data_IF_025585404406
#
_entry.id   IF_025585404406
#
_cell.length_a   1.000
_cell.length_b   1.000
_cell.length_c   1.000
_cell.angle_alpha   90.00
_cell.angle_beta   90.00
_cell.angle_gamma   90.00
#
_symmetry.space_group_name_H-M   'P 1'
#
loop_
_entity.id
_entity.type
_entity.pdbx_description
1 polymer ?
#
# COMPACT_ATOMS: atom_id res chain seq x y z
N UNK A 1 -4.60 -25.12 -27.11
CA UNK A 1 -4.65 -23.49 -27.64
C UNK A 1 -4.25 -22.89 -26.10
N UNK A 2 -3.15 -22.49 -26.23
CA UNK A 2 -2.45 -21.39 -25.60
C UNK A 2 -2.96 -20.35 -24.31
N UNK A 3 -2.44 -20.41 -23.10
CA UNK A 3 -1.52 -18.91 -23.26
C UNK A 3 -0.46 -19.01 -22.16
N UNK A 4 1.05 -18.88 -23.03
CA UNK A 4 2.42 -18.81 -22.23
C UNK A 4 1.47 -17.49 -21.02
N UNK A 5 2.21 -17.93 -19.77
CA UNK A 5 2.25 -17.30 -18.83
C UNK A 5 3.47 -16.06 -19.05
N UNK A 6 2.95 -15.31 -19.55
CA UNK A 6 3.52 -13.75 -19.60
C UNK A 6 3.76 -13.30 -18.71
N UNK A 7 5.15 -13.04 -17.85
CA UNK A 7 5.61 -12.31 -16.93
C UNK A 7 4.61 -11.17 -16.31
N UNK A 8 4.41 -11.08 -15.05
CA UNK A 8 3.70 -9.80 -15.08
C UNK A 8 4.67 -8.62 -15.18
N UNK A 9 4.99 -7.98 -15.55
CA UNK A 9 6.57 -6.95 -15.51
C UNK A 9 5.79 -5.72 -14.93
N UNK A 10 6.99 -5.22 -13.66
CA UNK A 10 5.81 -3.78 -13.08
C UNK A 10 7.45 -2.57 -14.11
N UNK A 11 6.56 -1.47 -13.68
CA UNK A 11 7.15 -0.41 -14.70
C UNK A 11 7.20 0.51 -13.32
N UNK A 12 8.62 1.48 -13.31
CA UNK A 12 8.72 2.27 -12.02
C UNK A 12 9.60 3.59 -12.84
N UNK A 13 9.17 4.65 -12.67
CA UNK A 13 9.81 6.15 -13.03
C UNK A 13 10.15 5.85 -11.17
N UNK A 14 11.84 5.88 -11.54
CA UNK A 14 12.39 6.51 -10.42
C UNK A 14 13.12 8.42 -10.60
N UNK A 15 13.36 8.88 -9.55
CA UNK A 15 14.04 10.33 -9.61
C UNK A 15 15.38 9.77 -8.61
N UNK A 16 16.57 9.91 -9.45
CA UNK A 16 17.64 9.66 -8.44
C UNK A 16 18.53 10.57 -8.39
N UNK A 17 18.98 11.15 -7.38
CA UNK A 17 20.12 11.89 -7.07
C UNK A 17 21.26 11.46 -7.29
N UNK A 18 21.72 11.60 -8.19
CA UNK A 18 23.01 10.42 -8.52
C UNK A 18 23.90 11.22 -8.32
N UNK A 19 24.89 12.05 -7.26
CA UNK A 19 25.76 12.46 -6.51
C UNK A 19 25.65 12.08 -5.12
N UNK A 20 24.29 11.55 -4.61
CA UNK A 20 24.47 10.68 -3.54
C UNK A 20 24.03 9.32 -3.88
N UNK A 21 23.99 8.75 -4.87
CA UNK A 21 23.80 7.90 -5.48
C UNK A 21 22.12 7.00 -5.07
N UNK A 22 20.89 7.80 -4.70
CA UNK A 22 20.09 7.39 -3.94
C UNK A 22 18.80 7.81 -4.63
N UNK A 23 17.74 6.88 -4.84
CA UNK A 23 16.51 7.38 -5.30
C UNK A 23 15.33 8.10 -4.22
N UNK A 24 15.18 8.68 -4.78
CA UNK A 24 14.56 10.42 -3.94
C UNK A 24 13.30 9.95 -3.91
N UNK A 25 12.84 9.62 -5.17
CA UNK A 25 11.33 9.48 -4.85
C UNK A 25 11.13 8.33 -6.62
N UNK A 26 9.30 7.69 -6.41
CA UNK A 26 9.39 6.48 -7.30
C UNK A 26 8.38 6.46 -7.65
N UNK A 27 7.98 7.10 -8.58
CA UNK A 27 6.61 6.55 -9.28
C UNK A 27 6.05 5.43 -9.80
N UNK A 28 5.11 5.01 -9.57
CA UNK A 28 4.25 3.51 -9.73
C UNK A 28 3.13 3.63 -10.55
N UNK A 29 2.85 2.93 -11.00
CA UNK A 29 1.06 2.87 -12.10
C UNK A 29 0.29 2.34 -11.05
N UNK A 30 -0.90 2.65 -10.61
CA UNK A 30 -2.45 2.13 -9.54
C UNK A 30 -2.09 0.84 -9.03
N UNK A 31 -1.87 0.08 -9.96
CA UNK A 31 -2.35 -1.45 -9.77
C UNK A 31 -1.03 -1.79 -8.94
N UNK A 32 0.48 -1.27 -8.84
CA UNK A 32 0.99 -1.83 -8.05
C UNK A 32 0.63 -0.93 -6.86
N UNK A 33 0.64 0.34 -6.93
CA UNK A 33 0.28 1.26 -5.67
C UNK A 33 -1.01 0.30 -4.60
N UNK A 34 -1.83 0.43 -5.40
CA UNK A 34 -3.13 -0.35 -4.59
C UNK A 34 -2.85 -1.87 -4.28
N UNK A 35 -1.43 -2.81 -5.06
CA UNK A 35 -1.11 -3.88 -3.88
C UNK A 35 -0.41 -3.44 -2.76
N UNK A 36 0.60 -2.61 -2.95
CA UNK A 36 1.65 -2.40 -1.48
C UNK A 36 0.03 -1.90 -0.96
N UNK A 37 -0.85 -0.80 -0.79
CA UNK A 37 -1.48 -0.31 0.03
C UNK A 37 -2.34 -1.30 0.59
N UNK A 38 -2.85 -2.46 0.05
CA UNK A 38 -3.61 -3.74 0.60
C UNK A 38 -3.14 -4.38 1.40
N UNK A 39 -1.25 -4.28 1.33
CA UNK A 39 -0.35 -5.10 2.40
C UNK A 39 -0.49 -4.52 3.67
N UNK A 40 -0.65 -3.28 3.38
CA UNK A 40 -0.48 -1.85 4.34
C UNK A 40 -1.54 -2.46 4.99
N UNK A 41 -3.33 -1.80 4.71
CA UNK A 41 -4.22 -1.94 5.24
C UNK A 41 -4.20 -3.24 6.08
N UNK A 42 -3.71 -4.20 5.51
CA UNK A 42 -3.85 -6.06 6.30
C UNK A 42 -3.15 -5.88 7.01
N UNK A 43 -1.93 -4.87 7.39
CA UNK A 43 -1.42 -4.66 8.43
C UNK A 43 -1.89 -3.82 9.37
N UNK A 44 -2.63 -2.94 9.02
CA UNK A 44 -3.43 -1.61 9.99
C UNK A 44 -4.23 -2.38 10.62
N UNK A 45 -5.22 -3.42 9.39
CA UNK A 45 -6.44 -3.39 10.36
C UNK A 45 -5.85 -4.78 11.81
N UNK A 46 -4.68 -5.83 11.31
CA UNK A 46 -4.45 -6.10 12.58
C UNK A 46 -3.71 -5.03 13.67
N UNK A 47 -3.36 -4.32 13.59
CA UNK A 47 -2.65 -3.30 14.84
C UNK A 47 -4.15 -2.91 15.36
N UNK A 48 -5.48 -2.67 14.22
CA UNK A 48 -6.75 -2.00 14.78
C UNK A 48 -7.24 -2.77 15.88
N UNK A 49 -7.04 -3.71 15.56
CA UNK A 49 -7.70 -5.15 15.94
C UNK A 49 -7.02 -5.24 17.73
N UNK A 50 -5.85 -5.32 18.13
CA UNK A 50 -4.92 -5.23 19.06
C UNK A 50 -5.12 -4.34 19.81
N UNK A 51 -4.92 -2.91 19.23
CA UNK A 51 -5.25 -1.49 20.18
C UNK A 51 -6.53 -1.51 20.58
N UNK A 52 -7.38 -2.21 19.95
CA UNK A 52 -8.82 -2.42 20.67
C UNK A 52 -8.69 -3.21 21.80
N UNK A 53 -8.11 -4.55 21.40
CA UNK A 53 -7.87 -5.40 22.33
C UNK A 53 -7.39 -5.12 24.08
N UNK A 54 -6.75 -3.75 23.82
CA UNK A 54 -5.70 -3.11 24.62
C UNK A 54 -6.28 -2.16 25.13
N UNK A 55 -6.96 -1.19 24.61
CA UNK A 55 -7.93 -0.06 24.91
C UNK A 55 -6.71 0.86 25.12
N UNK A 56 -5.73 0.97 24.04
CA UNK A 56 -4.45 2.02 23.69
C UNK A 56 -4.60 2.66 22.41
N UNK A 57 -5.32 4.22 22.93
CA UNK A 57 -5.15 5.12 22.22
C UNK A 57 -3.63 5.24 21.92
N UNK A 58 -3.38 5.12 20.41
CA UNK A 58 -2.07 5.35 19.68
C UNK A 58 -2.57 7.06 18.76
N UNK A 59 -1.88 7.76 19.25
CA UNK A 59 -2.27 9.23 19.01
C UNK A 59 -2.87 9.27 17.91
N UNK A 60 -1.95 9.41 16.52
CA UNK A 60 -2.05 9.29 15.35
C UNK A 60 -3.00 8.43 14.50
N UNK A 61 -2.82 7.46 15.23
CA UNK A 61 -3.46 6.00 14.20
C UNK A 61 -4.84 6.13 13.90
N UNK A 62 -5.67 6.82 14.61
CA UNK A 62 -7.14 6.98 14.01
C UNK A 62 -7.21 8.08 12.70
N UNK A 63 -6.50 9.07 12.28
CA UNK A 63 -5.86 9.46 11.18
C UNK A 63 -5.46 8.72 10.00
N UNK A 64 -4.92 7.60 10.49
CA UNK A 64 -4.04 6.77 9.54
C UNK A 64 -5.01 5.38 8.79
N UNK A 65 -5.82 5.28 10.13
CA UNK A 65 -7.04 4.18 9.80
C UNK A 65 -7.73 4.54 9.20
N UNK A 66 -8.18 6.15 9.01
CA UNK A 66 -9.17 6.90 8.46
C UNK A 66 -9.41 7.06 6.65
N UNK A 67 -7.52 7.64 6.57
CA UNK A 67 -6.90 7.91 5.65
C UNK A 67 -6.90 6.09 4.78
N UNK A 68 -6.97 5.27 5.28
CA UNK A 68 -6.64 3.87 4.33
C UNK A 68 -7.93 3.56 4.20
N UNK A 69 -9.06 3.84 5.07
CA UNK A 69 -10.84 3.71 4.26
C UNK A 69 -10.90 4.46 3.31
N UNK A 70 -10.24 5.84 3.09
CA UNK A 70 -10.39 6.49 2.25
C UNK A 70 -9.77 6.52 1.06
N UNK A 71 -8.39 5.79 0.62
CA UNK A 71 -7.86 5.24 0.03
C UNK A 71 -8.89 4.09 -0.58
N UNK A 72 -9.66 4.46 -1.62
CA UNK A 72 -10.37 3.62 -2.42
C UNK A 72 -9.89 1.93 -2.62
N UNK A 73 -10.48 1.63 -1.76
CA UNK A 73 -10.15 -0.37 -2.44
C UNK A 73 -11.22 -0.42 -2.95
N UNK A 74 -11.57 -0.33 -4.23
CA UNK A 74 -12.49 -0.82 -5.04
C UNK A 74 -13.77 -2.02 -3.95
N UNK A 75 -14.35 -1.63 -3.44
CA UNK A 75 -14.87 -2.96 -2.60
C UNK A 75 -15.16 -4.03 -3.61
N UNK A 76 -14.62 -4.99 -3.61
CA UNK A 76 -14.86 -6.10 -3.93
C UNK A 76 -16.27 -6.68 -3.03
N UNK A 77 -17.65 -6.15 -3.42
CA UNK A 77 -18.55 -6.32 -2.88
C UNK A 77 -19.27 -7.89 -4.02
N UNK A 78 -18.66 -8.89 -3.67
CA UNK A 78 -19.45 -9.98 -3.76
C UNK A 78 -19.56 -10.55 -2.64
#
# INVERSE_FOLDING_TARGET
MAESSGEAKVYLRLVIDEEKNKVVLAEAGKDLVDVLFSFLTLAMGTFTKLLKKHKTAVGCFNNLDTSAVDMGIDKVAD
#
